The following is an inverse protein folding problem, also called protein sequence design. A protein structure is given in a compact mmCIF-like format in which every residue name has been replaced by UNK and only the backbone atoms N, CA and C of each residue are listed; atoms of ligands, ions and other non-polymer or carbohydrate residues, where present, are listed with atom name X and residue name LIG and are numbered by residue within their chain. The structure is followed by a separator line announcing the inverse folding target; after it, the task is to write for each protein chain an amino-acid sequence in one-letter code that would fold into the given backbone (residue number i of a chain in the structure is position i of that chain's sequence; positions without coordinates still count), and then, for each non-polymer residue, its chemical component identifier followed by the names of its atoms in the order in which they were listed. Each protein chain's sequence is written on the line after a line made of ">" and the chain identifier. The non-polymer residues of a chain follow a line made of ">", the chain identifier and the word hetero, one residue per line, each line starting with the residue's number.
data_IF_814563999399
#
_entry.id   IF_814563999399
#
_cell.length_a   1.000
_cell.length_b   1.000
_cell.length_c   1.000
_cell.angle_alpha   90.00
_cell.angle_beta   90.00
_cell.angle_gamma   90.00
#
_symmetry.space_group_name_H-M   'P 1'
#
loop_
_entity.id
_entity.type
_entity.pdbx_description
1 polymer ?
#
# COMPACT_ATOMS: atom_id res chain seq x y z
N UNK A 1 43.97 1.79 -33.30
CA UNK A 1 44.90 0.91 -34.60
C UNK A 1 45.15 1.65 -35.68
N UNK A 2 45.12 1.48 -36.84
CA UNK A 2 46.99 1.53 -36.63
C UNK A 2 47.62 2.24 -38.31
N UNK A 3 48.51 2.45 -37.79
CA UNK A 3 48.72 3.33 -38.81
C UNK A 3 49.69 2.72 -39.99
N UNK A 4 49.88 2.59 -41.57
CA UNK A 4 50.30 2.27 -42.39
C UNK A 4 51.02 3.18 -43.88
N UNK A 5 52.48 3.05 -43.85
CA UNK A 5 52.97 4.26 -44.83
C UNK A 5 53.34 3.43 -45.94
N UNK A 6 53.84 4.62 -46.87
CA UNK A 6 54.83 3.99 -48.35
C UNK A 6 54.39 4.20 -49.65
N UNK A 7 54.84 4.44 -50.75
CA UNK A 7 56.37 5.32 -50.77
C UNK A 7 56.77 5.83 -51.49
N UNK A 8 57.70 6.88 -52.12
CA UNK A 8 58.13 7.34 -53.30
C UNK A 8 58.67 6.58 -54.36
N UNK A 9 58.75 6.96 -55.64
CA UNK A 9 59.61 7.78 -56.53
C UNK A 9 59.58 7.82 -57.97
N UNK A 10 59.51 8.41 -58.80
CA UNK A 10 60.75 9.23 -58.80
C UNK A 10 60.40 10.48 -59.86
N UNK A 11 61.22 11.38 -60.30
CA UNK A 11 61.05 12.35 -61.52
C UNK A 11 62.04 12.32 -62.53
N UNK A 12 62.06 12.67 -63.84
CA UNK A 12 62.72 12.93 -64.70
C UNK A 12 62.60 13.29 -65.93
N UNK A 13 62.86 14.67 -66.69
CA UNK A 13 62.93 15.37 -67.97
C UNK A 13 63.58 14.47 -69.16
N UNK A 14 62.53 15.01 -70.02
CA UNK A 14 63.44 15.74 -71.23
C UNK A 14 62.86 15.53 -72.64
N UNK A 15 63.06 16.03 -73.81
CA UNK A 15 63.58 15.64 -74.92
C UNK A 15 62.22 14.86 -76.02
N UNK A 16 62.29 16.06 -77.19
CA UNK A 16 61.38 15.86 -78.47
C UNK A 16 61.89 15.07 -79.57
N UNK A 17 60.80 14.92 -80.59
CA UNK A 17 61.22 13.73 -81.69
C UNK A 17 62.22 14.17 -82.75
N UNK A 18 62.52 13.47 -83.89
CA UNK A 18 61.32 13.13 -84.72
C UNK A 18 61.90 11.37 -85.81
N UNK A 19 61.03 10.99 -86.80
CA UNK A 19 60.51 9.93 -87.68
C UNK A 19 61.36 8.88 -87.66
N UNK A 20 60.43 7.72 -87.92
CA UNK A 20 60.05 7.16 -89.41
C UNK A 20 61.65 6.67 -89.84
N UNK A 21 61.68 5.85 -90.93
CA UNK A 21 59.90 4.49 -90.88
C UNK A 21 60.36 3.14 -91.10
N UNK A 22 59.98 2.15 -90.98
CA UNK A 22 59.47 0.79 -91.47
C UNK A 22 58.14 0.05 -91.61
N UNK A 23 57.27 0.10 -92.03
CA UNK A 23 56.51 -0.41 -92.79
C UNK A 23 55.93 -1.87 -91.89
N UNK A 24 54.76 -1.92 -91.03
CA UNK A 24 53.90 -3.07 -91.26
C UNK A 24 52.77 -2.51 -91.18
N UNK A 25 51.90 -2.97 -92.28
CA UNK A 25 50.34 -1.95 -92.21
C UNK A 25 49.27 -2.83 -90.83
N UNK A 26 48.96 -1.45 -90.34
CA UNK A 26 48.35 -1.62 -89.12
C UNK A 26 46.72 -2.84 -89.65
N UNK A 27 46.74 -3.15 -88.67
CA UNK A 27 44.91 -4.31 -88.46
C UNK A 27 44.44 -3.33 -87.61
N UNK A 28 44.43 -2.01 -87.88
CA UNK A 28 43.68 -0.53 -86.65
C UNK A 28 42.35 -1.39 -86.95
N UNK A 29 41.50 -1.31 -87.78
CA UNK A 29 39.98 -1.75 -87.87
C UNK A 29 39.49 -2.96 -86.85
N UNK A 30 39.78 -4.14 -86.51
CA UNK A 30 39.85 -5.18 -85.45
C UNK A 30 40.23 -4.69 -84.25
N UNK A 31 41.23 -3.35 -84.10
CA UNK A 31 41.14 -2.77 -82.74
C UNK A 31 39.93 -2.07 -82.19
N UNK A 32 40.04 -1.00 -83.42
CA UNK A 32 38.92 -0.35 -82.98
C UNK A 32 37.46 -0.86 -82.63
N UNK A 33 37.39 -1.98 -83.11
CA UNK A 33 35.96 -2.75 -83.16
C UNK A 33 35.84 -3.66 -81.76
N UNK A 34 37.07 -3.80 -81.12
CA UNK A 34 37.17 -4.29 -79.95
C UNK A 34 36.96 -3.33 -78.83
N UNK A 35 37.87 -2.07 -79.02
CA UNK A 35 37.43 -1.09 -78.27
C UNK A 35 36.14 -0.41 -78.28
N UNK A 36 35.52 -0.48 -79.22
CA UNK A 36 33.68 -0.06 -79.25
C UNK A 36 33.15 -1.08 -78.92
N UNK A 37 33.43 -2.52 -78.84
CA UNK A 37 32.60 -3.56 -78.19
C UNK A 37 32.86 -3.44 -76.51
N UNK A 38 33.96 -2.84 -76.31
CA UNK A 38 34.09 -3.05 -74.33
C UNK A 38 33.66 -1.73 -74.25
N UNK A 39 33.46 -0.62 -74.58
CA UNK A 39 32.50 0.49 -73.98
C UNK A 39 31.28 -0.02 -74.32
N UNK A 40 30.48 -0.13 -75.48
CA UNK A 40 29.18 -1.22 -75.44
C UNK A 40 28.62 -2.04 -74.06
N UNK A 41 30.00 -2.79 -74.02
CA UNK A 41 29.77 -4.21 -72.77
C UNK A 41 30.17 -2.60 -71.65
N UNK A 42 30.78 -2.10 -71.09
CA UNK A 42 30.80 -1.21 -69.92
C UNK A 42 29.71 -0.50 -69.96
N UNK A 43 29.18 -0.07 -71.35
CA UNK A 43 28.12 0.70 -70.51
C UNK A 43 27.14 0.04 -70.03
N UNK A 44 26.49 -1.10 -71.19
CA UNK A 44 25.55 -2.14 -70.17
C UNK A 44 25.79 -2.44 -69.09
N UNK A 45 26.83 -2.46 -68.48
CA UNK A 45 27.41 -3.09 -67.21
C UNK A 45 26.82 -1.91 -66.10
N UNK A 46 27.46 -0.80 -66.73
CA UNK A 46 27.16 0.37 -65.47
C UNK A 46 25.49 0.47 -65.75
N UNK A 47 24.77 0.65 -66.75
CA UNK A 47 23.07 0.34 -66.82
C UNK A 47 22.53 -0.45 -66.08
N UNK A 48 23.01 -1.56 -66.15
CA UNK A 48 22.94 -2.59 -65.09
C UNK A 48 23.06 -2.48 -63.73
N UNK A 49 23.89 -2.47 -63.37
CA UNK A 49 24.66 -1.66 -62.03
C UNK A 49 23.77 -0.16 -61.62
N UNK A 50 23.32 0.41 -62.12
CA UNK A 50 22.79 1.46 -61.86
C UNK A 50 21.30 1.07 -61.37
N UNK A 51 20.85 0.24 -62.46
CA UNK A 51 19.45 -0.41 -62.14
C UNK A 51 19.13 -0.91 -61.23
N UNK A 52 20.05 -1.94 -61.00
CA UNK A 52 20.13 -2.84 -59.24
C UNK A 52 20.73 -1.93 -57.82
N UNK A 53 21.14 -0.68 -58.54
CA UNK A 53 21.25 0.11 -56.75
C UNK A 53 19.66 0.82 -56.79
N UNK A 54 19.21 1.49 -58.09
CA UNK A 54 17.96 1.54 -58.19
C UNK A 54 16.83 1.43 -57.58
N UNK A 55 17.04 -0.41 -57.83
CA UNK A 55 16.25 -1.28 -56.97
C UNK A 55 16.21 -1.06 -55.44
N UNK A 56 17.17 -1.51 -55.12
CA UNK A 56 17.98 -1.52 -53.83
C UNK A 56 18.08 0.08 -53.21
N UNK A 57 17.73 0.34 -54.01
CA UNK A 57 17.62 1.65 -52.99
C UNK A 57 15.53 1.83 -52.94
N UNK A 58 15.17 1.09 -53.65
CA UNK A 58 13.43 1.19 -53.63
C UNK A 58 13.14 0.18 -52.70
N UNK A 59 13.73 -1.08 -52.33
CA UNK A 59 13.46 -2.16 -51.70
C UNK A 59 13.60 -1.28 -50.06
N UNK A 60 14.59 -0.46 -49.88
CA UNK A 60 15.13 0.05 -48.42
C UNK A 60 14.21 1.02 -48.04
N UNK A 61 13.79 1.48 -49.19
CA UNK A 61 12.87 2.99 -48.72
C UNK A 61 11.36 2.53 -48.37
N UNK A 62 11.01 0.91 -49.25
CA UNK A 62 9.74 0.44 -48.72
C UNK A 62 9.75 0.00 -47.82
N UNK A 63 10.81 -0.84 -47.11
CA UNK A 63 11.13 -1.40 -45.37
C UNK A 63 11.22 -0.39 -44.45
N UNK A 64 12.14 1.08 -45.33
CA UNK A 64 12.05 1.69 -43.79
C UNK A 64 10.58 2.37 -44.20
N UNK A 65 9.76 2.60 -44.98
CA UNK A 65 8.39 3.20 -44.93
C UNK A 65 7.58 2.33 -43.96
N UNK A 66 7.84 1.25 -44.30
CA UNK A 66 6.88 -0.27 -43.32
C UNK A 66 7.25 -0.15 -41.62
N UNK A 67 8.69 0.17 -41.70
CA UNK A 67 9.58 0.54 -40.21
C UNK A 67 8.71 1.49 -39.75
N UNK A 68 8.81 2.68 -40.28
CA UNK A 68 8.07 3.94 -39.29
C UNK A 68 6.98 4.08 -39.60
N UNK A 69 5.82 3.45 -40.34
CA UNK A 69 4.80 3.34 -40.28
C UNK A 69 4.69 2.39 -38.82
N UNK A 70 4.95 1.04 -38.46
CA UNK A 70 4.92 0.96 -37.63
C UNK A 70 5.29 1.11 -36.16
N UNK A 71 6.42 1.65 -36.35
CA UNK A 71 6.35 2.41 -34.88
C UNK A 71 5.79 3.34 -34.34
N UNK A 72 5.66 4.52 -35.84
CA UNK A 72 4.26 5.67 -35.30
C UNK A 72 2.86 4.86 -34.84
N UNK A 73 2.52 3.63 -35.13
CA UNK A 73 1.47 3.14 -34.59
C UNK A 73 1.39 2.53 -33.23
N UNK A 74 2.63 2.09 -33.17
CA UNK A 74 2.97 1.72 -31.73
C UNK A 74 3.41 2.82 -30.84
N UNK A 75 3.91 3.77 -31.09
CA UNK A 75 3.77 5.08 -30.23
C UNK A 75 2.65 5.46 -30.43
N UNK A 76 1.85 5.74 -31.13
CA UNK A 76 0.17 6.22 -30.84
C UNK A 76 -0.08 5.22 -29.51
N UNK A 77 0.02 4.27 -29.84
CA UNK A 77 -0.51 3.19 -29.18
C UNK A 77 0.08 3.40 -27.01
N UNK A 78 1.37 3.61 -27.23
CA UNK A 78 1.84 3.93 -26.08
C UNK A 78 1.16 4.83 -25.26
N UNK A 79 1.42 6.39 -26.45
CA UNK A 79 0.62 7.41 -25.86
C UNK A 79 -0.80 7.35 -24.87
N UNK A 80 -1.49 6.48 -25.82
CA UNK A 80 -2.87 6.01 -25.49
C UNK A 80 -2.87 5.83 -23.89
N UNK A 81 -2.39 4.59 -24.18
CA UNK A 81 -2.00 3.50 -23.03
C UNK A 81 -1.34 4.64 -21.91
N UNK A 82 -0.28 5.64 -21.81
CA UNK A 82 0.07 6.65 -20.85
C UNK A 82 -0.78 7.23 -20.44
N UNK A 83 -1.71 7.87 -21.48
CA UNK A 83 -2.85 9.17 -20.98
C UNK A 83 -3.73 8.17 -20.23
N UNK A 84 -4.29 7.09 -20.56
CA UNK A 84 -5.09 6.03 -19.59
C UNK A 84 -4.76 5.73 -18.46
N UNK A 85 -3.57 5.24 -18.06
CA UNK A 85 -2.59 5.30 -16.91
C UNK A 85 -2.87 6.56 -16.14
N UNK A 86 -2.52 7.74 -16.95
CA UNK A 86 -2.27 8.79 -16.02
C UNK A 86 -3.57 9.26 -15.52
N UNK A 87 -4.66 9.53 -16.28
CA UNK A 87 -6.19 9.43 -16.27
C UNK A 87 -6.50 8.48 -14.72
N UNK A 88 -6.15 7.45 -15.22
CA UNK A 88 -6.31 6.47 -14.02
C UNK A 88 -5.65 6.64 -12.56
N UNK A 89 -4.17 6.89 -12.35
CA UNK A 89 -4.29 7.54 -11.36
C UNK A 89 -4.22 8.93 -10.80
N UNK A 90 -4.67 9.91 -11.56
CA UNK A 90 -5.81 10.70 -11.07
C UNK A 90 -6.92 10.47 -9.83
N UNK A 91 -7.88 9.41 -11.01
CA UNK A 91 -8.87 8.83 -10.00
C UNK A 91 -8.60 8.67 -8.86
N UNK A 92 -7.72 7.33 -9.24
CA UNK A 92 -7.31 6.78 -7.55
C UNK A 92 -6.70 7.47 -6.55
N UNK A 93 -5.71 8.79 -7.55
CA UNK A 93 -4.87 9.56 -5.66
C UNK A 93 -7.04 10.34 -5.51
N UNK A 94 -7.60 10.27 -6.31
CA UNK A 94 -8.54 11.45 -5.63
C UNK A 94 -9.93 10.26 -4.80
N UNK A 95 -9.18 8.98 -5.19
CA UNK A 95 -10.25 8.46 -4.11
C UNK A 95 -9.80 7.99 -3.01
N UNK A 96 -8.50 7.67 -3.00
CA UNK A 96 -7.52 7.63 -1.97
C UNK A 96 -7.37 8.59 -0.84
N UNK A 97 -7.70 10.39 -1.66
CA UNK A 97 -7.79 11.01 -0.55
C UNK A 97 -9.18 11.44 0.10
N UNK A 98 -10.40 10.78 -0.94
CA UNK A 98 -12.02 10.94 0.14
C UNK A 98 -12.08 10.14 0.91
N UNK A 99 -11.37 8.64 0.68
CA UNK A 99 -10.91 7.78 1.83
C UNK A 99 -10.32 8.06 3.38
N UNK A 100 -8.93 8.84 2.82
CA UNK A 100 -8.25 8.77 3.94
C UNK A 100 -9.40 10.20 5.13
N UNK A 101 -9.92 11.11 4.28
CA UNK A 101 -10.91 12.43 5.01
C UNK A 101 -11.94 11.19 5.53
N UNK A 102 -12.25 10.34 5.25
CA UNK A 102 -13.53 9.67 5.75
C UNK A 102 -13.06 9.14 6.87
N UNK A 103 -11.78 8.09 6.72
CA UNK A 103 -11.40 7.58 7.83
C UNK A 103 -10.86 8.32 8.85
N UNK A 104 -10.07 9.24 8.99
CA UNK A 104 -10.15 10.51 9.81
C UNK A 104 -11.44 11.07 10.32
N UNK A 105 -12.17 11.43 9.92
CA UNK A 105 -13.71 11.67 10.55
C UNK A 105 -14.11 10.44 11.37
N UNK A 106 -14.08 9.33 10.73
CA UNK A 106 -14.79 7.98 11.29
C UNK A 106 -13.95 7.70 12.59
N UNK A 107 -12.64 8.24 12.71
CA UNK A 107 -11.86 7.80 13.94
C UNK A 107 -11.97 9.11 15.01
N UNK A 108 -12.53 10.30 14.89
CA UNK A 108 -12.68 10.92 15.50
C UNK A 108 -14.10 10.74 16.27
N UNK A 109 -14.79 10.55 15.47
CA UNK A 109 -16.33 10.12 16.04
C UNK A 109 -16.38 8.79 16.82
N UNK A 110 -15.59 8.02 16.50
CA UNK A 110 -15.15 6.75 17.25
C UNK A 110 -14.77 6.87 18.76
N UNK A 111 -13.91 7.89 18.91
CA UNK A 111 -12.89 8.21 19.43
C UNK A 111 -14.16 9.39 20.51
N UNK A 112 -14.81 10.04 20.36
CA UNK A 112 -15.76 10.74 20.62
C UNK A 112 -17.45 10.01 21.51
N UNK A 113 -17.37 8.98 20.99
CA UNK A 113 -18.41 7.53 20.80
C UNK A 113 -17.90 7.22 22.28
N UNK A 114 -16.77 6.66 22.39
CA UNK A 114 -15.79 5.84 23.34
C UNK A 114 -16.15 6.31 24.36
N UNK A 115 -15.54 8.12 24.62
CA UNK A 115 -15.07 8.85 25.64
C UNK A 115 -16.84 8.93 26.22
N UNK A 116 -17.98 8.99 24.98
CA UNK A 116 -19.30 9.84 25.75
C UNK A 116 -19.89 8.38 26.11
N UNK A 117 -19.16 7.04 25.82
CA UNK A 117 -20.13 6.09 26.17
C UNK A 117 -19.26 5.66 27.94
N UNK A 118 -18.12 5.88 27.88
CA UNK A 118 -17.06 5.92 29.43
C UNK A 118 -17.43 6.73 30.26
N UNK A 119 -18.24 8.18 29.95
CA UNK A 119 -18.29 8.81 31.02
C UNK A 119 -20.16 8.67 31.35
N UNK A 120 -20.76 8.11 30.59
CA UNK A 120 -22.49 7.41 30.68
C UNK A 120 -22.32 6.49 31.17
N UNK A 121 -21.15 5.34 31.28
CA UNK A 121 -21.17 3.91 31.76
C UNK A 121 -20.66 4.39 33.11
N UNK A 122 -19.72 5.45 33.47
CA UNK A 122 -18.75 5.96 34.41
C UNK A 122 -19.89 6.28 35.76
N UNK A 123 -21.10 7.41 34.84
CA UNK A 123 -21.99 8.29 35.64
C UNK A 123 -23.34 6.98 36.08
N UNK A 124 -23.37 6.31 35.46
CA UNK A 124 -24.52 5.05 35.68
C UNK A 124 -24.00 4.01 36.81
N UNK A 125 -22.75 4.26 36.80
CA UNK A 125 -21.57 3.10 38.02
C UNK A 125 -21.51 3.95 39.35
N UNK A 126 -21.57 5.31 39.43
CA UNK A 126 -21.30 6.44 40.49
C UNK A 126 -21.93 5.44 41.60
N UNK A 127 -23.39 5.07 41.59
CA UNK A 127 -24.05 4.65 42.58
C UNK A 127 -23.45 3.63 43.32
N UNK A 128 -23.08 2.69 42.32
CA UNK A 128 -22.58 1.47 42.68
C UNK A 128 -21.67 1.04 43.37
N UNK A 129 -21.90 0.01 44.34
CA UNK A 129 -20.71 -0.96 45.17
C UNK A 129 -20.40 -2.49 44.55
N UNK A 130 -19.45 -2.81 44.76
CA UNK A 130 -19.09 -4.39 44.56
C UNK A 130 -19.03 -4.94 45.87
N UNK A 131 -19.81 -6.08 46.31
CA UNK A 131 -19.32 -6.55 47.53
C UNK A 131 -19.27 -8.08 47.45
N UNK A 132 -17.66 -8.49 47.67
CA UNK A 132 -17.18 -10.13 47.17
C UNK A 132 -16.30 -10.82 48.10
N UNK A 133 -17.09 -11.56 48.15
CA UNK A 133 -16.52 -12.83 48.90
C UNK A 133 -17.82 -13.18 50.36
N UNK A 134 -18.67 -12.95 49.69
CA UNK A 134 -19.54 -13.75 50.39
C UNK A 134 -20.44 -14.60 49.93
N UNK A 135 -20.53 -15.84 50.16
CA UNK A 135 -20.82 -17.86 50.25
C UNK A 135 -22.10 -17.57 49.46
N UNK A 136 -22.02 -18.24 48.09
CA UNK A 136 -23.55 -18.57 47.49
C UNK A 136 -24.94 -19.24 48.42
N UNK A 137 -26.00 -18.81 48.40
CA UNK A 137 -26.87 -19.76 48.65
C UNK A 137 -27.14 -19.24 50.23
N UNK A 138 -26.55 -18.26 50.77
CA UNK A 138 -26.94 -17.29 52.29
C UNK A 138 -27.80 -15.89 51.96
N UNK A 139 -28.16 -15.93 50.59
CA UNK A 139 -29.31 -15.06 50.05
C UNK A 139 -30.74 -15.49 49.67
N UNK A 140 -31.48 -15.39 51.11
CA UNK A 140 -33.19 -15.99 50.84
C UNK A 140 -33.72 -14.45 49.33
N UNK A 141 -34.96 -15.03 49.56
CA UNK A 141 -35.54 -14.27 48.29
C UNK A 141 -35.43 -12.97 48.31
N UNK A 142 -34.93 -12.45 49.36
CA UNK A 142 -34.48 -11.30 49.66
C UNK A 142 -33.08 -10.50 49.35
N UNK A 143 -32.41 -10.71 48.04
CA UNK A 143 -30.82 -10.02 48.22
C UNK A 143 -30.46 -8.68 48.32
N UNK A 144 -31.53 -7.64 48.19
CA UNK A 144 -31.51 -6.62 48.43
C UNK A 144 -31.75 -6.13 50.11
N UNK A 145 -32.38 -7.07 50.78
CA UNK A 145 -32.45 -6.91 51.83
C UNK A 145 -31.34 -7.04 52.94
N UNK A 146 -30.67 -8.51 52.16
CA UNK A 146 -29.74 -9.64 52.87
C UNK A 146 -28.16 -8.37 52.68
N UNK A 147 -28.32 -7.91 51.17
CA UNK A 147 -26.73 -6.70 51.50
C UNK A 147 -26.99 -5.46 52.39
N UNK A 148 -28.14 -5.33 52.56
CA UNK A 148 -28.43 -3.57 53.06
C UNK A 148 -27.75 -4.20 54.99
N UNK A 149 -28.46 -4.99 55.19
CA UNK A 149 -28.35 -6.01 56.67
C UNK A 149 -26.25 -6.09 56.82
N UNK A 150 -25.90 -6.78 55.61
CA UNK A 150 -24.46 -6.94 55.79
C UNK A 150 -23.67 -5.84 55.23
N UNK A 151 -24.23 -4.95 54.90
CA UNK A 151 -23.01 -3.43 54.81
C UNK A 151 -23.38 -2.78 56.38
N UNK A 152 -24.70 -3.04 56.62
CA UNK A 152 -24.57 -2.62 58.30
C UNK A 152 -23.53 -3.51 59.43
N UNK A 153 -23.67 -4.89 59.22
CA UNK A 153 -22.87 -5.36 60.22
C UNK A 153 -21.29 -5.39 60.12
N UNK A 154 -21.19 -5.71 58.58
CA UNK A 154 -19.12 -5.56 57.97
C UNK A 154 -18.80 -4.03 58.42
N UNK A 155 -19.64 -2.78 57.99
CA UNK A 155 -19.06 -1.53 58.43
C UNK A 155 -19.11 -1.03 60.08
N UNK A 156 -20.04 -1.69 60.55
CA UNK A 156 -20.70 -1.24 61.91
C UNK A 156 -21.64 0.36 61.70
N UNK A 157 -22.14 0.11 60.78
CA UNK A 157 -23.37 1.50 60.34
C UNK A 157 -24.93 1.44 61.71
N UNK A 158 -24.23 2.46 62.10
CA UNK A 158 -25.73 3.06 62.92
C UNK A 158 -27.13 2.56 62.03
N UNK A 159 -27.34 3.28 60.98
CA UNK A 159 -28.71 3.10 60.31
C UNK A 159 -28.32 1.79 58.89
N UNK A 160 -29.07 1.15 58.86
CA UNK A 160 -29.11 0.36 57.64
C UNK A 160 -29.77 1.35 56.13
N UNK A 161 -28.38 1.42 55.14
CA UNK A 161 -28.38 1.55 54.22
C UNK A 161 -29.43 1.48 52.88
N UNK A 162 -30.31 2.59 52.80
CA UNK A 162 -31.15 2.35 51.75
C UNK A 162 -30.77 2.08 50.33
N UNK A 163 -30.77 0.79 49.69
CA UNK A 163 -30.34 1.07 49.05
C UNK A 163 -31.63 0.61 47.71
N UNK A 164 -31.43 0.55 46.31
CA UNK A 164 -32.60 0.60 44.99
C UNK A 164 -31.91 -0.93 44.47
N UNK A 165 -31.27 -1.42 44.51
CA UNK A 165 -30.73 -2.89 43.88
C UNK A 165 -29.76 -3.46 44.18
N UNK A 166 -30.07 -4.46 44.97
CA UNK A 166 -28.98 -5.61 45.03
C UNK A 166 -29.31 -7.17 44.85
N UNK A 167 -28.04 -8.04 43.84
CA UNK A 167 -28.08 -8.80 43.36
C UNK A 167 -26.62 -9.38 43.20
N UNK A 168 -26.35 -10.76 42.24
CA UNK A 168 -25.38 -11.05 42.12
C UNK A 168 -24.88 -11.04 40.94
N UNK A 169 -23.78 -10.95 40.45
CA UNK A 169 -23.63 -10.73 38.85
C UNK A 169 -24.15 -11.76 38.10
N UNK A 170 -24.69 -11.75 37.03
CA UNK A 170 -25.04 -12.68 35.92
C UNK A 170 -23.67 -13.71 35.36
N UNK A 171 -22.96 -14.11 35.81
CA UNK A 171 -21.95 -15.00 35.82
C UNK A 171 -22.69 -16.11 36.26
N UNK A 172 -22.34 -17.29 35.64
CA UNK A 172 -22.68 -18.98 35.75
C UNK A 172 -22.50 -18.76 37.28
N UNK A 173 -23.30 -19.88 37.73
CA UNK A 173 -22.38 -20.36 39.46
C UNK A 173 -21.42 -21.04 39.27
N UNK A 174 -20.52 -20.48 40.47
CA UNK A 174 -19.34 -21.25 40.60
C UNK A 174 -19.50 -22.59 41.47
N UNK A 175 -18.64 -23.34 41.17
CA UNK A 175 -18.91 -24.78 41.90
C UNK A 175 -18.29 -24.40 43.50
N UNK A 176 -18.74 -25.56 44.73
CA UNK A 176 -18.35 -25.91 45.98
C UNK A 176 -16.48 -25.48 45.79
N UNK A 177 -16.38 -24.01 46.63
CA UNK A 177 -14.80 -24.32 47.03
C UNK A 177 -14.83 -22.79 45.97
N UNK A 178 -15.13 -22.70 44.48
CA UNK A 178 -14.48 -21.67 43.94
C UNK A 178 -15.35 -20.49 44.00
N UNK A 179 -14.33 -19.68 43.83
CA UNK A 179 -14.66 -18.04 44.17
C UNK A 179 -16.26 -17.52 43.82
N UNK A 180 -17.21 -17.25 45.10
CA UNK A 180 -18.48 -16.55 45.14
C UNK A 180 -18.69 -15.27 44.28
N UNK A 181 -19.77 -15.39 43.36
CA UNK A 181 -20.02 -14.73 42.34
C UNK A 181 -20.03 -12.72 43.47
N UNK A 182 -19.27 -12.04 42.45
CA UNK A 182 -19.93 -10.23 43.41
C UNK A 182 -21.27 -10.25 43.59
N UNK A 183 -21.89 -9.56 44.66
CA UNK A 183 -23.03 -8.85 44.58
C UNK A 183 -22.82 -7.44 43.88
N UNK A 184 -23.42 -6.66 42.99
CA UNK A 184 -23.72 -5.49 42.51
C UNK A 184 -25.03 -4.62 43.12
N UNK A 185 -24.63 -3.78 44.01
CA UNK A 185 -25.11 -3.48 45.12
C UNK A 185 -25.47 -1.83 44.63
N UNK A 186 -26.38 -1.00 44.01
CA UNK A 186 -26.96 0.13 43.75
C UNK A 186 -27.32 1.18 45.28
N UNK A 187 -26.84 1.94 45.89
CA UNK A 187 -27.12 3.00 46.89
C UNK A 187 -28.22 3.93 46.57
N UNK A 188 -29.18 4.16 46.89
CA UNK A 188 -30.17 5.14 46.57
C UNK A 188 -29.57 6.37 46.96
N UNK A 189 -28.47 7.21 47.61
CA UNK A 189 -27.98 7.94 47.47
C UNK A 189 -26.48 8.20 47.72
N UNK A 190 -25.91 8.78 46.63
CA UNK A 190 -24.33 9.05 46.40
C UNK A 190 -23.65 9.70 48.05
N UNK A 191 -24.46 10.48 48.55
CA UNK A 191 -23.20 10.96 49.88
C UNK A 191 -23.14 9.56 50.70
N UNK A 192 -24.26 8.37 50.85
CA UNK A 192 -23.88 7.40 51.73
C UNK A 192 -22.80 6.23 51.05
N UNK A 193 -23.03 6.22 49.55
CA UNK A 193 -22.39 5.60 49.00
C UNK A 193 -21.07 5.69 49.45
N UNK A 194 -20.41 7.46 49.33
CA UNK A 194 -19.30 7.87 49.50
C UNK A 194 -18.70 8.04 51.36
N UNK A 195 -19.88 7.62 52.02
CA UNK A 195 -19.66 7.39 53.59
C UNK A 195 -19.14 6.04 53.99
N UNK A 196 -19.76 5.16 52.73
CA UNK A 196 -19.58 3.62 53.11
C UNK A 196 -18.09 3.08 52.33
N UNK A 197 -17.79 3.71 51.25
CA UNK A 197 -16.60 3.30 50.67
C UNK A 197 -14.99 4.48 51.82
N UNK A 198 -15.70 5.28 52.30
CA UNK A 198 -15.18 6.21 53.00
C UNK A 198 -14.32 5.24 54.48
N UNK A 199 -15.67 4.59 54.81
CA UNK A 199 -15.61 3.90 56.66
C UNK A 199 -14.57 2.34 55.87
N UNK A 200 -15.17 1.88 54.63
CA UNK A 200 -14.36 0.84 53.92
C UNK A 200 -13.21 0.72 53.96
N UNK A 201 -12.92 2.31 53.61
CA UNK A 201 -11.44 2.11 53.43
C UNK A 201 -10.35 2.60 54.56
N UNK A 202 -11.01 2.69 55.69
CA UNK A 202 -10.47 2.97 56.97
C UNK A 202 -10.43 1.91 57.56
N UNK A 203 -11.39 0.61 57.25
CA UNK A 203 -11.18 -0.47 58.06
C UNK A 203 -10.26 -1.45 57.00
N UNK A 204 -8.86 -1.59 57.64
CA UNK A 204 -7.92 -2.47 56.55
C UNK A 204 -8.50 -3.72 56.53
N UNK A 205 -9.02 -4.25 56.79
CA UNK A 205 -9.50 -5.90 56.32
C UNK A 205 -11.05 -5.64 57.04
N UNK A 206 -12.05 -6.58 56.38
CA UNK A 206 -13.37 -6.04 55.82
C UNK A 206 -13.75 -8.05 56.43
N UNK A 207 -14.61 -8.36 57.48
CA UNK A 207 -15.14 -9.21 57.88
C UNK A 207 -16.68 -9.99 57.70
N UNK A 208 -17.27 -10.53 56.89
CA UNK A 208 -18.35 -10.72 57.45
C UNK A 208 -18.59 -12.34 57.70
N UNK A 209 -19.65 -12.91 58.70
CA UNK A 209 -19.60 -14.31 59.50
C UNK A 209 -17.84 -14.79 59.17
N UNK A 210 -16.92 -14.35 59.49
CA UNK A 210 -15.59 -15.06 59.88
C UNK A 210 -14.67 -14.63 58.91
N UNK A 211 -15.69 -14.48 57.61
CA UNK A 211 -14.29 -14.74 56.21
C UNK A 211 -14.41 -12.98 55.72
N UNK A 212 -13.13 -13.21 55.02
CA UNK A 212 -12.33 -11.70 54.48
C UNK A 212 -13.50 -11.73 53.11
N UNK A 213 -13.63 -10.66 53.38
CA UNK A 213 -14.89 -9.72 52.19
C UNK A 213 -13.68 -8.75 51.38
N UNK A 214 -13.88 -8.40 50.58
CA UNK A 214 -13.69 -7.55 49.64
C UNK A 214 -14.36 -6.08 48.78
N UNK A 215 -13.87 -5.05 48.38
CA UNK A 215 -14.84 -4.43 48.06
C UNK A 215 -14.58 -3.63 47.14
N UNK A 216 -15.32 -2.76 46.01
CA UNK A 216 -14.48 -2.22 44.85
C UNK A 216 -15.95 -0.88 44.07
#
# INVERSE_FOLDING_TARGET
>A
MANRTHKSSTSKKGASPPTEDDAAPLNSSESVEKIMSAIELLGTKMDTQTAALSQEIASIRQELHTTVSSLQSANSQNTKRIDDLEQSATEWSSTVMTLETTVKRLQSEVCGLTEKCLDLESRSRRQNIRLIGIEEGKEENNPRQFCAAALKEILDLEDTPRLDRGHRSLAPKPRDGERPRPFIIRVHHGDVKDRILRISSQKKQLFYKEKRTLWT
#
